data_IF_975641014693
#
_entry.id   IF_975641014693
#
_cell.length_a   1.000
_cell.length_b   1.000
_cell.length_c   1.000
_cell.angle_alpha   90.00
_cell.angle_beta   90.00
_cell.angle_gamma   90.00
#
_symmetry.space_group_name_H-M   'P 1'
#
loop_
_entity.id
_entity.type
_entity.pdbx_description
1 polymer ?
#
# COMPACT_ATOMS: atom_id res chain seq x y z
N UNK A 1 -10.31 -21.26 -10.16
CA UNK A 1 -9.18 -21.54 -10.19
C UNK A 1 -8.55 -20.99 -11.53
N UNK A 2 -8.03 -20.25 -11.63
CA UNK A 2 -6.97 -20.04 -12.85
C UNK A 2 -5.58 -20.57 -12.82
N UNK A 3 -5.74 -21.65 -13.47
CA UNK A 3 -4.59 -22.83 -12.91
C UNK A 3 -3.34 -21.59 -13.38
N UNK A 4 -2.98 -21.28 -14.69
CA UNK A 4 -2.09 -20.66 -15.70
C UNK A 4 -1.70 -19.11 -14.26
N UNK A 5 -2.51 -18.82 -13.71
CA UNK A 5 -2.17 -17.66 -12.90
C UNK A 5 -1.54 -17.80 -11.48
N UNK A 6 -1.84 -19.11 -11.38
CA UNK A 6 -1.85 -19.61 -9.80
C UNK A 6 -0.41 -20.47 -9.84
N UNK A 7 0.25 -21.39 -10.94
CA UNK A 7 1.23 -21.85 -10.65
C UNK A 7 2.26 -20.79 -11.27
N UNK A 8 2.06 -19.73 -12.21
CA UNK A 8 3.15 -18.82 -12.39
C UNK A 8 3.00 -17.90 -11.75
N UNK A 9 2.37 -17.54 -10.75
CA UNK A 9 2.91 -16.76 -9.35
C UNK A 9 3.86 -17.35 -8.32
N UNK A 10 3.05 -18.57 -8.23
CA UNK A 10 3.45 -19.70 -7.04
C UNK A 10 5.10 -19.79 -7.73
N UNK A 11 4.96 -20.24 -8.93
CA UNK A 11 6.94 -20.63 -9.41
C UNK A 11 7.25 -19.41 -8.97
N UNK A 12 7.07 -18.67 -9.55
CA UNK A 12 7.66 -16.70 -9.59
C UNK A 12 8.17 -17.07 -7.76
N UNK A 13 7.35 -16.51 -6.69
CA UNK A 13 7.50 -16.21 -5.65
C UNK A 13 8.36 -17.73 -4.75
N UNK A 14 8.18 -18.96 -5.40
CA UNK A 14 9.10 -19.77 -4.69
C UNK A 14 10.48 -19.69 -5.03
N UNK A 15 10.45 -19.45 -6.45
CA UNK A 15 11.92 -19.49 -7.07
C UNK A 15 12.60 -17.91 -6.03
N UNK A 16 12.43 -17.26 -6.37
CA UNK A 16 12.48 -15.87 -5.85
C UNK A 16 12.74 -15.50 -3.92
N UNK A 17 12.36 -16.23 -3.60
CA UNK A 17 12.29 -17.02 -2.02
C UNK A 17 13.56 -17.40 -1.95
N UNK A 18 13.86 -19.06 -2.79
CA UNK A 18 14.55 -19.92 -2.89
C UNK A 18 16.36 -19.21 -2.81
N UNK A 19 16.17 -17.91 -3.97
CA UNK A 19 17.34 -17.24 -4.13
C UNK A 19 17.61 -16.26 -3.38
N UNK A 20 16.80 -15.47 -2.68
CA UNK A 20 16.98 -14.50 -1.38
C UNK A 20 17.99 -15.45 -0.15
N UNK A 21 16.99 -16.66 0.46
CA UNK A 21 17.19 -17.78 1.19
C UNK A 21 19.07 -18.53 1.06
N UNK A 22 19.44 -18.49 -0.01
CA UNK A 22 20.54 -19.46 -0.93
C UNK A 22 21.75 -18.29 -0.72
N UNK A 23 21.47 -17.04 -1.02
CA UNK A 23 22.50 -15.66 -1.11
C UNK A 23 22.11 -14.31 -0.78
N UNK A 24 22.01 -14.40 1.07
CA UNK A 24 21.30 -13.19 1.68
C UNK A 24 22.07 -11.80 0.94
N UNK A 25 23.49 -11.94 1.17
CA UNK A 25 24.08 -11.25 1.27
C UNK A 25 24.02 -10.41 -0.31
N UNK A 26 24.34 -11.02 -1.28
CA UNK A 26 24.48 -11.18 -2.50
C UNK A 26 22.72 -10.25 -3.13
N UNK A 27 21.94 -10.68 -2.32
CA UNK A 27 20.29 -10.49 -2.48
C UNK A 27 20.22 -9.26 -1.87
N UNK A 28 20.50 -8.45 -0.80
CA UNK A 28 20.94 -7.57 0.29
C UNK A 28 21.65 -6.30 -0.87
N UNK A 29 22.11 -6.76 -1.53
CA UNK A 29 23.02 -5.43 -2.50
C UNK A 29 22.51 -5.26 -3.47
N UNK A 30 21.82 -6.12 -4.35
CA UNK A 30 21.01 -5.51 -5.02
C UNK A 30 19.68 -5.50 -5.15
N UNK A 31 18.70 -5.76 -3.64
CA UNK A 31 17.78 -4.93 -3.00
C UNK A 31 17.68 -3.92 -3.18
N UNK A 32 18.81 -3.41 -2.20
CA UNK A 32 19.25 -2.08 -1.63
C UNK A 32 19.51 -0.97 -3.48
N UNK A 33 20.49 -1.74 -4.38
CA UNK A 33 20.35 -0.77 -5.11
C UNK A 33 19.12 -0.65 -6.17
N UNK A 34 18.33 -1.58 -6.21
CA UNK A 34 17.43 -2.13 -7.18
C UNK A 34 15.97 -0.78 -6.46
N UNK A 35 15.77 -0.68 -4.99
CA UNK A 35 15.07 -0.10 -4.09
C UNK A 35 16.13 2.11 -4.63
N UNK A 36 17.27 2.19 -3.96
CA UNK A 36 17.68 3.36 -4.55
C UNK A 36 17.90 3.88 -5.87
N UNK A 37 17.63 3.18 -6.71
CA UNK A 37 17.45 3.33 -8.02
C UNK A 37 15.69 3.66 -8.78
N UNK A 38 15.14 2.90 -7.79
CA UNK A 38 13.52 2.91 -7.83
C UNK A 38 13.43 4.38 -6.75
N UNK A 39 14.12 4.80 -5.92
CA UNK A 39 13.38 5.98 -5.60
C UNK A 39 14.12 6.98 -5.84
N UNK A 40 15.46 7.11 -6.54
CA UNK A 40 15.96 8.11 -7.67
C UNK A 40 15.39 8.60 -8.69
N UNK A 41 14.84 7.29 -9.31
CA UNK A 41 14.54 7.45 -11.24
C UNK A 41 13.09 7.83 -10.99
N UNK A 42 11.82 7.09 -10.39
CA UNK A 42 10.95 7.08 -9.90
C UNK A 42 10.05 7.55 -8.98
N UNK A 43 10.82 8.06 -7.81
CA UNK A 43 10.36 8.78 -6.45
C UNK A 43 10.02 10.08 -6.60
N UNK A 44 9.89 11.27 -7.65
CA UNK A 44 9.21 12.07 -8.22
C UNK A 44 8.08 11.50 -8.61
N UNK A 45 7.82 10.81 -9.52
CA UNK A 45 6.66 10.48 -10.56
C UNK A 45 5.63 9.72 -9.19
N UNK A 46 6.00 8.97 -8.07
CA UNK A 46 5.52 8.13 -7.55
C UNK A 46 4.76 9.22 -6.25
N UNK A 47 5.64 10.62 -5.87
CA UNK A 47 5.13 11.37 -5.21
C UNK A 47 3.90 12.17 -5.89
N UNK A 48 4.25 12.51 -6.69
CA UNK A 48 3.15 13.17 -7.97
C UNK A 48 1.86 12.22 -7.98
N UNK A 49 1.75 11.14 -8.00
CA UNK A 49 0.73 10.28 -8.45
C UNK A 49 0.05 10.12 -7.05
N UNK A 50 0.19 9.81 -5.88
CA UNK A 50 0.30 9.72 -4.59
C UNK A 50 -0.78 11.17 -4.33
N UNK A 51 -0.29 12.25 -4.50
CA UNK A 51 -0.97 13.48 -4.53
C UNK A 51 -2.26 13.26 -5.52
N UNK A 52 -2.36 13.09 -6.77
CA UNK A 52 -2.86 13.07 -7.56
C UNK A 52 -4.15 12.17 -6.94
N UNK A 53 -4.15 11.00 -6.41
CA UNK A 53 -4.80 9.80 -6.19
C UNK A 53 -5.94 10.69 -4.82
N UNK A 54 -4.61 11.27 -4.05
CA UNK A 54 -5.74 11.94 -3.20
C UNK A 54 -6.79 13.17 -3.42
N UNK A 55 -6.09 14.10 -4.40
CA UNK A 55 -7.29 15.02 -4.69
C UNK A 55 -8.20 14.32 -6.01
N UNK A 56 -8.17 13.54 -6.62
CA UNK A 56 -9.35 12.79 -7.56
C UNK A 56 -10.10 12.56 -6.53
N UNK A 57 -9.81 11.67 -5.27
CA UNK A 57 -10.33 11.08 -4.48
C UNK A 57 -11.43 12.13 -3.39
N UNK A 58 -10.78 13.20 -3.22
CA UNK A 58 -11.47 14.37 -2.29
C UNK A 58 -12.25 15.15 -3.31
N UNK A 59 -12.07 15.56 -4.70
CA UNK A 59 -12.63 15.77 -5.24
C UNK A 59 -14.07 15.67 -5.93
N UNK A 60 -13.70 14.02 -6.05
CA UNK A 60 -14.87 13.13 -6.29
C UNK A 60 -15.90 12.79 -5.09
N UNK A 61 -15.57 13.06 -3.99
CA UNK A 61 -16.31 12.91 -2.84
C UNK A 61 -17.26 13.97 -2.53
N UNK A 62 -16.42 15.49 -2.81
CA UNK A 62 -17.12 16.97 -2.76
C UNK A 62 -17.85 16.98 -3.76
N UNK A 63 -17.74 16.17 -5.14
CA UNK A 63 -18.48 16.39 -6.45
C UNK A 63 -19.98 15.94 -6.33
N UNK A 64 -20.06 16.01 -7.36
CA UNK A 64 -21.80 15.67 -7.69
C UNK A 64 -22.19 13.49 -8.12
N UNK A 65 -20.80 13.18 -8.63
CA UNK A 65 -20.78 11.75 -8.12
C UNK A 65 -20.64 11.28 -6.74
N UNK A 66 -19.73 12.18 -5.55
CA UNK A 66 -20.03 11.42 -4.19
C UNK A 66 -21.59 11.31 -3.55
N UNK A 67 -22.44 11.57 -4.91
CA UNK A 67 -23.84 11.32 -4.39
C UNK A 67 -24.50 10.42 -4.55
N UNK A 68 -24.10 9.72 -5.85
CA UNK A 68 -23.80 8.06 -6.36
C UNK A 68 -24.10 7.25 -5.54
N UNK A 69 -25.18 6.40 -5.45
CA UNK A 69 -25.23 5.43 -4.63
C UNK A 69 -24.19 4.27 -5.70
N UNK A 70 -23.68 3.42 -4.98
CA UNK A 70 -23.04 2.15 -5.74
C UNK A 70 -23.66 0.99 -5.31
N UNK A 71 -25.00 0.90 -6.45
CA UNK A 71 -25.36 -0.37 -5.93
C UNK A 71 -27.41 -0.04 -6.73
N UNK A 72 -27.97 -0.72 -6.80
CA UNK A 72 -29.73 -0.16 -7.43
C UNK A 72 -30.20 1.18 -6.48
N UNK A 73 -30.84 1.52 -7.29
CA UNK A 73 -31.16 2.62 -6.76
C UNK A 73 -32.29 2.65 -5.23
N UNK A 74 -32.48 1.52 -5.57
CA UNK A 74 -33.60 0.85 -3.99
C UNK A 74 -32.38 0.15 -3.19
N UNK A 75 -31.04 0.13 -3.10
CA UNK A 75 -30.73 -0.89 -2.33
C UNK A 75 -30.33 -0.08 -0.76
N UNK A 76 -31.03 -1.36 0.15
CA UNK A 76 -30.73 -0.21 1.76
C UNK A 76 -28.89 -0.71 1.96
N UNK A 77 -28.72 0.08 2.75
CA UNK A 77 -26.99 -0.38 3.15
C UNK A 77 -26.81 -1.85 3.85
N UNK A 78 -26.17 -2.63 3.42
CA UNK A 78 -26.28 -4.11 4.30
C UNK A 78 -25.62 -3.80 5.42
N UNK A 79 -24.97 -3.29 5.72
CA UNK A 79 -24.73 -2.78 7.59
C UNK A 79 -24.82 -1.41 7.87
N UNK A 80 -25.07 -1.38 8.85
CA UNK A 80 -25.33 -0.06 9.73
C UNK A 80 -23.78 0.65 10.04
N UNK A 81 -23.98 1.90 10.01
CA UNK A 81 -22.84 2.51 10.21
C UNK A 81 -21.55 2.56 10.99
N UNK A 82 -22.07 2.10 11.58
CA UNK A 82 -20.95 1.67 13.20
C UNK A 82 -20.08 0.37 12.98
N UNK A 83 -20.95 -0.61 12.25
CA UNK A 83 -20.39 -1.81 11.58
C UNK A 83 -19.44 -1.79 10.77
N UNK A 84 -20.18 -0.97 9.44
CA UNK A 84 -19.04 -0.31 8.35
C UNK A 84 -17.83 0.44 8.60
N UNK A 85 -18.04 0.97 9.37
CA UNK A 85 -16.91 2.19 9.79
C UNK A 85 -15.80 1.12 10.60
N UNK A 86 -16.34 0.22 11.17
CA UNK A 86 -15.68 -0.94 12.04
C UNK A 86 -14.75 -1.56 11.46
N UNK A 87 -15.42 -2.23 9.91
CA UNK A 87 -15.19 -2.86 8.74
C UNK A 87 -13.63 -2.44 8.04
N UNK A 88 -14.20 -0.99 7.92
CA UNK A 88 -12.77 0.12 7.43
C UNK A 88 -11.86 0.18 8.20
N UNK A 89 -11.99 0.16 9.32
CA UNK A 89 -10.75 0.35 10.47
C UNK A 89 -10.24 -0.79 10.53
N UNK A 90 -10.61 -2.27 10.69
CA UNK A 90 -9.98 -3.21 10.49
C UNK A 90 -9.21 -3.59 9.08
N UNK A 91 -9.94 -3.00 8.23
CA UNK A 91 -9.08 -3.47 6.82
C UNK A 91 -7.61 -2.41 6.78
N UNK A 92 -7.84 -1.38 7.42
CA UNK A 92 -6.69 -0.37 7.13
C UNK A 92 -5.90 -0.80 8.43
N UNK A 93 -5.75 -1.11 9.52
CA UNK A 93 -4.98 -1.54 10.47
C UNK A 93 -4.35 -3.13 10.35
N UNK A 94 -2.32 -2.65 10.10
CA UNK A 94 -1.72 -3.84 9.32
C UNK A 94 -0.48 -3.51 10.69
N UNK A 95 0.06 -4.99 10.48
CA UNK A 95 1.66 -5.04 11.79
C UNK A 95 2.76 -3.82 11.38
N UNK A 96 2.18 -3.80 10.07
CA UNK A 96 3.45 -2.10 9.82
C UNK A 96 2.82 -1.18 10.27
N UNK A 97 1.72 -0.61 10.50
CA UNK A 97 1.26 0.74 11.50
C UNK A 97 1.89 0.32 13.11
N UNK A 98 1.40 -0.62 13.15
CA UNK A 98 2.31 -0.60 15.10
C UNK A 98 3.91 -1.09 15.27
N UNK A 99 4.44 -1.33 14.05
CA UNK A 99 6.05 -1.21 14.29
C UNK A 99 6.16 0.40 13.66
N UNK A 100 5.53 1.11 12.93
CA UNK A 100 5.77 2.23 12.43
C UNK A 100 6.00 3.21 13.38
N UNK A 101 4.53 3.20 14.45
CA UNK A 101 4.18 4.16 15.10
C UNK A 101 4.97 4.40 16.52
N UNK A 102 6.09 3.29 16.74
CA UNK A 102 7.21 3.22 17.74
C UNK A 102 8.19 3.93 17.01
N UNK A 103 8.96 3.13 15.64
CA UNK A 103 9.97 3.36 14.77
C UNK A 103 10.33 4.96 14.55
N UNK A 104 9.10 5.42 13.77
CA UNK A 104 9.29 6.68 13.01
C UNK A 104 9.78 7.35 13.78
N UNK A 105 8.76 8.28 14.76
CA UNK A 105 9.23 9.04 16.12
C UNK A 105 9.99 9.08 16.38
N UNK A 106 10.74 7.96 17.23
CA UNK A 106 11.88 7.72 17.61
C UNK A 106 13.19 8.18 16.45
N UNK A 107 12.88 7.79 15.24
CA UNK A 107 13.94 7.82 14.77
C UNK A 107 13.91 9.37 14.36
N UNK A 108 12.96 10.04 14.22
CA UNK A 108 12.87 11.25 13.49
C UNK A 108 13.38 12.20 14.82
N UNK A 109 13.08 12.12 16.14
CA UNK A 109 13.61 12.84 17.71
C UNK A 109 15.32 12.23 17.34
N UNK A 110 15.64 11.09 16.99
CA UNK A 110 17.49 10.65 16.94
C UNK A 110 18.15 11.74 15.62
N UNK A 111 17.34 11.10 14.77
CA UNK A 111 17.94 11.89 13.96
C UNK A 111 17.00 12.83 13.01
N UNK A 112 17.04 14.20 13.42
CA UNK A 112 15.71 15.30 13.05
C UNK A 112 16.17 15.72 11.24
N UNK A 113 14.80 15.38 10.61
CA UNK A 113 14.96 15.51 9.09
C UNK A 113 16.42 16.88 8.64
N UNK A 114 16.77 16.82 8.45
CA UNK A 114 17.52 17.98 7.78
C UNK A 114 16.90 18.57 6.70
N UNK A 115 16.31 19.80 6.96
CA UNK A 115 15.69 20.94 6.28
C UNK A 115 16.34 21.28 5.16
#
# INVERSE_FOLDING_TARGET
MNAPVFYFAASFILIFGIIVIAFPQASGAWLLAAQNWAANTVGWYYMMVMTLYLVFVVVTALSGFGKIKLGADHDEPEFSYLSWAGMLFAAGISITLFFFCVSEPLTHLLQPPQG
#
